data_IF_421193154023
#
_entry.id   IF_421193154023
#
_cell.length_a   1.000
_cell.length_b   1.000
_cell.length_c   1.000
_cell.angle_alpha   90.00
_cell.angle_beta   90.00
_cell.angle_gamma   90.00
#
_symmetry.space_group_name_H-M   'P 1'
#
loop_
_entity.id
_entity.type
_entity.pdbx_description
1 polymer ?
#
# COMPACT_ATOMS: atom_id res chain seq x y z
N UNK A 1 -18.08 18.77 11.55
CA UNK A 1 -19.68 18.22 10.95
C UNK A 1 -19.30 16.69 10.26
N UNK A 2 -19.81 15.74 10.48
CA UNK A 2 -19.40 14.18 10.24
C UNK A 2 -19.92 14.28 8.91
N UNK A 3 -19.11 13.60 7.44
CA UNK A 3 -19.84 14.02 6.20
C UNK A 3 -20.43 12.23 6.33
N UNK A 4 -21.79 12.20 6.07
CA UNK A 4 -22.53 11.01 5.89
C UNK A 4 -21.49 9.80 5.77
N UNK A 5 -21.68 8.42 6.03
CA UNK A 5 -21.35 7.16 4.98
C UNK A 5 -21.84 7.41 3.97
N UNK A 6 -21.64 6.88 2.75
CA UNK A 6 -22.67 7.07 1.45
C UNK A 6 -22.76 5.34 1.29
N UNK A 7 -24.50 5.13 1.97
CA UNK A 7 -24.14 3.34 1.82
C UNK A 7 -24.94 3.20 0.21
N UNK A 8 -24.65 2.52 -0.29
CA UNK A 8 -25.13 2.03 -1.38
C UNK A 8 -25.77 2.78 -2.83
N UNK A 9 -24.92 2.81 -3.86
CA UNK A 9 -24.99 2.75 -5.14
C UNK A 9 -23.83 2.58 -6.05
N UNK A 10 -24.13 1.36 -6.88
CA UNK A 10 -22.65 0.92 -7.14
C UNK A 10 -21.93 1.61 -7.44
N UNK A 11 -20.95 1.95 -7.18
CA UNK A 11 -19.35 3.15 -7.33
C UNK A 11 -19.32 2.95 -8.87
N UNK A 12 -18.95 3.88 -9.62
CA UNK A 12 -18.61 3.69 -10.92
C UNK A 12 -17.30 2.82 -11.34
N UNK A 13 -17.47 2.11 -12.52
CA UNK A 13 -16.08 1.64 -12.96
C UNK A 13 -15.28 2.90 -13.28
N UNK A 14 -14.09 2.77 -13.19
CA UNK A 14 -13.00 3.94 -13.64
C UNK A 14 -12.88 3.99 -15.08
N UNK A 15 -12.91 2.75 -15.53
CA UNK A 15 -13.04 2.54 -16.93
C UNK A 15 -13.96 2.94 -17.50
N UNK A 16 -15.08 2.19 -17.63
CA UNK A 16 -16.63 2.32 -17.88
C UNK A 16 -17.08 3.79 -18.05
N UNK A 17 -16.99 4.52 -17.15
CA UNK A 17 -16.58 6.04 -16.94
C UNK A 17 -15.55 6.94 -16.97
N UNK A 18 -14.75 6.57 -17.70
CA UNK A 18 -14.02 7.37 -18.08
C UNK A 18 -13.26 8.20 -18.04
N UNK A 19 -14.50 9.64 -18.79
CA UNK A 19 -14.72 10.73 -18.98
C UNK A 19 -14.77 11.84 -17.61
N UNK A 20 -15.37 11.05 -16.79
CA UNK A 20 -15.62 11.17 -15.15
C UNK A 20 -14.16 11.05 -14.79
N UNK A 21 -13.46 10.30 -14.70
CA UNK A 21 -12.29 9.94 -14.08
C UNK A 21 -10.84 10.85 -14.57
N UNK A 22 -11.15 11.20 -16.51
CA UNK A 22 -10.14 11.45 -16.67
C UNK A 22 -10.39 12.93 -16.66
N UNK A 23 -11.65 13.85 -16.37
CA UNK A 23 -12.13 15.02 -15.81
C UNK A 23 -11.47 15.72 -14.62
N UNK A 24 -11.37 14.63 -13.38
CA UNK A 24 -10.67 14.89 -12.64
C UNK A 24 -8.72 14.94 -12.54
N UNK A 25 -8.32 14.14 -13.39
CA UNK A 25 -7.33 14.02 -13.84
C UNK A 25 -6.72 14.77 -14.79
N UNK A 26 -7.04 15.75 -15.94
CA UNK A 26 -7.04 16.49 -16.79
C UNK A 26 -6.37 17.85 -15.76
N UNK A 27 -5.16 18.43 -16.47
CA UNK A 27 -4.56 19.65 -16.33
C UNK A 27 -4.08 19.31 -14.59
N UNK A 28 -3.96 18.29 -13.85
CA UNK A 28 -3.47 17.76 -12.62
C UNK A 28 -2.07 17.07 -12.90
N UNK A 29 -1.31 17.04 -12.08
CA UNK A 29 0.01 16.35 -11.62
C UNK A 29 -0.71 15.44 -11.00
N UNK A 30 -0.07 14.10 -11.50
CA UNK A 30 -0.63 12.46 -10.84
C UNK A 30 0.47 11.84 -10.00
N UNK A 31 -0.23 11.38 -9.25
CA UNK A 31 0.82 10.64 -8.40
C UNK A 31 0.05 8.83 -8.55
N UNK A 32 0.50 8.20 -8.88
CA UNK A 32 -0.16 6.82 -8.64
C UNK A 32 0.28 5.90 -7.54
N UNK A 33 -0.07 5.34 -6.58
CA UNK A 33 0.07 4.34 -5.64
C UNK A 33 -0.72 3.44 -6.01
N UNK A 34 -0.15 1.74 -5.54
CA UNK A 34 -0.52 0.67 -6.36
C UNK A 34 -0.65 -0.20 -5.51
N UNK A 35 -1.71 -1.20 -4.55
CA UNK A 35 -1.35 -2.33 -4.16
C UNK A 35 -0.43 -3.61 -5.09
N UNK A 36 0.10 -4.51 -4.89
CA UNK A 36 0.29 -5.57 -5.72
C UNK A 36 -0.44 -6.62 -5.62
N UNK A 37 -1.14 -7.51 -4.93
CA UNK A 37 -1.60 -8.95 -4.54
C UNK A 37 -3.03 -8.26 -4.25
N UNK A 38 -3.59 -9.13 -5.78
CA UNK A 38 -5.01 -8.94 -5.94
C UNK A 38 -5.18 -7.36 -6.89
N UNK A 39 -4.46 -6.71 -7.30
CA UNK A 39 -4.54 -5.26 -7.84
C UNK A 39 -4.11 -5.26 -9.10
N UNK A 40 -2.24 -5.79 -9.06
CA UNK A 40 -1.22 -5.66 -9.83
C UNK A 40 -1.01 -7.14 -10.91
N UNK A 41 -1.47 -8.35 -9.53
CA UNK A 41 -1.29 -9.67 -10.01
C UNK A 41 -2.29 -10.22 -9.67
N UNK A 42 -3.14 -11.38 -10.35
CA UNK A 42 -4.06 -12.64 -9.69
C UNK A 42 -3.52 -12.62 -8.64
N UNK A 43 -4.98 -13.20 -7.58
CA UNK A 43 -4.68 -13.62 -6.17
C UNK A 43 -4.37 -15.29 -6.89
N UNK A 44 -3.87 -15.66 -6.26
CA UNK A 44 -3.26 -17.14 -6.24
C UNK A 44 -3.07 -18.50 -5.17
N UNK A 45 -3.54 -19.32 -5.38
CA UNK A 45 -3.01 -20.08 -4.16
C UNK A 45 -1.52 -20.60 -3.37
N UNK A 46 -1.11 -19.62 -4.39
CA UNK A 46 0.67 -19.92 -3.78
C UNK A 46 1.16 -18.48 -4.16
N UNK A 47 1.59 -17.55 -2.62
CA UNK A 47 2.00 -16.27 -2.63
C UNK A 47 3.07 -16.24 -3.10
N UNK A 48 4.18 -17.01 -3.95
CA UNK A 48 5.65 -17.08 -4.23
C UNK A 48 5.50 -17.29 -6.04
N UNK A 49 3.85 -17.34 -6.91
CA UNK A 49 3.55 -17.30 -7.77
C UNK A 49 2.47 -16.30 -8.55
N UNK A 50 2.68 -15.33 -7.30
CA UNK A 50 1.47 -13.80 -7.79
C UNK A 50 2.67 -12.93 -8.92
N UNK A 51 3.04 -13.54 -10.01
CA UNK A 51 3.67 -12.67 -11.38
C UNK A 51 2.94 -11.82 -11.73
N UNK A 52 3.93 -10.55 -11.53
CA UNK A 52 3.23 -9.58 -12.69
C UNK A 52 3.47 -10.09 -14.01
N UNK A 53 2.32 -9.70 -15.09
CA UNK A 53 2.56 -9.98 -16.62
C UNK A 53 3.55 -8.80 -17.03
N UNK A 54 4.06 -9.10 -18.13
CA UNK A 54 4.97 -7.92 -18.87
C UNK A 54 4.46 -6.91 -19.36
N UNK A 55 2.74 -7.30 -19.82
CA UNK A 55 2.51 -6.21 -20.34
C UNK A 55 1.66 -5.04 -18.88
N UNK A 56 1.80 -5.50 -17.65
CA UNK A 56 1.55 -4.85 -16.82
C UNK A 56 2.23 -4.31 -16.61
N UNK A 57 3.43 -4.82 -15.99
CA UNK A 57 5.19 -4.58 -16.11
C UNK A 57 5.19 -2.67 -16.86
N UNK A 58 5.17 -3.34 -18.16
CA UNK A 58 5.42 -2.24 -19.10
C UNK A 58 4.17 -1.19 -19.16
N UNK A 59 3.24 -1.38 -18.85
CA UNK A 59 1.95 -0.47 -18.22
C UNK A 59 2.47 0.78 -17.29
N UNK A 60 3.06 0.12 -16.10
CA UNK A 60 3.24 0.75 -14.79
C UNK A 60 5.07 1.60 -15.06
N UNK A 61 5.81 1.00 -15.60
CA UNK A 61 6.67 1.28 -16.20
C UNK A 61 6.49 2.95 -16.83
N UNK A 62 5.88 3.15 -18.11
CA UNK A 62 5.37 3.78 -18.44
C UNK A 62 4.62 5.32 -17.95
N UNK A 63 4.17 4.86 -16.59
CA UNK A 63 3.26 5.61 -15.85
C UNK A 63 4.75 6.47 -14.83
N UNK A 64 5.14 5.92 -14.17
CA UNK A 64 6.48 5.70 -13.55
C UNK A 64 7.12 6.80 -14.66
N UNK A 65 7.68 6.92 -15.38
CA UNK A 65 8.70 7.56 -16.34
C UNK A 65 8.16 9.29 -16.35
N UNK A 66 6.42 9.13 -15.67
CA UNK A 66 5.99 10.36 -16.25
C UNK A 66 5.81 11.16 -15.21
N UNK A 67 5.22 10.46 -13.79
CA UNK A 67 4.69 11.05 -12.65
C UNK A 67 5.48 9.98 -11.82
N UNK A 68 5.27 10.24 -10.20
CA UNK A 68 5.65 9.42 -9.02
C UNK A 68 5.02 8.34 -8.56
N UNK A 69 5.77 7.32 -9.06
CA UNK A 69 4.70 6.05 -8.95
C UNK A 69 5.02 4.91 -7.84
N UNK A 70 4.12 4.36 -6.84
CA UNK A 70 4.73 3.60 -5.43
C UNK A 70 4.08 2.22 -5.57
N UNK A 71 4.68 1.93 -5.13
CA UNK A 71 4.06 0.05 -4.76
C UNK A 71 3.88 -0.03 -3.12
N UNK A 72 2.64 -0.25 -2.74
CA UNK A 72 2.67 -0.18 -1.15
C UNK A 72 1.90 -1.66 -1.11
N UNK A 73 2.89 -2.67 -0.37
CA UNK A 73 2.58 -4.29 -0.26
C UNK A 73 2.25 -4.55 1.24
N UNK A 74 1.81 -5.38 1.78
CA UNK A 74 1.58 -6.68 2.82
C UNK A 74 3.22 -6.88 2.48
N UNK A 75 3.96 -7.33 1.07
CA UNK A 75 5.03 -8.36 1.02
C UNK A 75 6.68 -7.53 1.31
N UNK A 76 7.29 -7.83 2.16
CA UNK A 76 8.53 -7.48 2.19
C UNK A 76 9.40 -6.87 1.11
N UNK A 77 10.06 -5.65 0.86
CA UNK A 77 9.86 -4.93 -0.19
C UNK A 77 10.99 -5.38 -0.80
N UNK A 78 12.03 -6.33 -0.74
CA UNK A 78 12.71 -7.22 -1.25
C UNK A 78 11.78 -8.25 -2.28
N UNK A 79 10.93 -8.74 -2.14
CA UNK A 79 10.15 -9.58 -2.71
C UNK A 79 9.61 -9.19 -3.47
N UNK A 80 8.36 -8.16 -3.15
CA UNK A 80 7.64 -7.33 -4.09
C UNK A 80 8.29 -6.63 -5.54
N UNK A 81 9.65 -6.12 -5.19
CA UNK A 81 10.98 -5.59 -5.93
C UNK A 81 10.72 -6.77 -6.88
N UNK A 82 11.42 -8.50 -6.46
CA UNK A 82 11.51 -9.12 -7.46
C UNK A 82 10.72 -9.43 -8.28
N UNK A 83 9.01 -9.06 -7.59
CA UNK A 83 7.98 -9.45 -8.51
C UNK A 83 8.23 -8.39 -10.19
N UNK A 84 7.82 -6.98 -9.19
CA UNK A 84 7.91 -6.02 -9.98
C UNK A 84 8.82 -5.26 -10.70
N UNK A 85 10.21 -5.55 -10.52
CA UNK A 85 12.07 -5.47 -11.50
C UNK A 85 11.05 -4.37 -11.92
N UNK A 86 11.07 -2.71 -11.53
CA UNK A 86 11.15 -1.94 -11.61
C UNK A 86 12.20 -0.66 -11.52
N UNK A 87 13.17 0.04 -11.65
CA UNK A 87 14.30 0.45 -10.07
C UNK A 87 13.68 2.35 -10.27
N UNK A 88 12.16 2.47 -11.37
CA UNK A 88 12.38 3.99 -10.99
C UNK A 88 11.00 4.63 -10.20
N UNK A 89 10.50 3.11 -9.40
CA UNK A 89 9.61 2.99 -8.99
C UNK A 89 9.84 3.58 -6.84
N UNK A 90 8.99 3.77 -6.51
CA UNK A 90 9.20 3.73 -4.99
C UNK A 90 8.23 2.78 -4.58
N UNK A 91 8.90 1.83 -3.27
CA UNK A 91 8.63 0.70 -2.73
C UNK A 91 8.28 1.00 -1.36
N UNK A 92 7.07 0.77 -1.03
CA UNK A 92 6.82 0.68 0.52
C UNK A 92 6.20 -0.65 0.79
N UNK A 93 6.90 -1.68 1.21
CA UNK A 93 7.06 -3.11 1.96
C UNK A 93 6.21 -2.99 3.37
N UNK A 94 6.35 -4.32 3.57
CA UNK A 94 6.05 -5.01 5.00
C UNK A 94 4.65 -4.29 5.95
N UNK A 95 4.08 -3.90 4.96
CA UNK A 95 2.41 -3.10 5.32
C UNK A 95 2.77 -1.47 5.25
N UNK A 96 4.03 -1.19 4.31
CA UNK A 96 4.51 -0.01 4.07
C UNK A 96 5.57 0.58 5.30
N UNK A 97 6.06 -0.50 6.61
CA UNK A 97 7.08 -0.24 7.36
C UNK A 97 8.30 -0.10 6.92
N UNK A 98 8.47 -0.65 5.01
CA UNK A 98 9.86 -0.49 4.68
C UNK A 98 9.83 0.32 3.69
N UNK A 99 9.99 1.83 3.38
CA UNK A 99 9.71 2.55 2.37
C UNK A 99 11.10 3.00 1.63
N UNK A 100 11.50 2.71 0.57
CA UNK A 100 12.16 3.09 -0.66
C UNK A 100 12.19 3.85 -1.41
N UNK A 101 12.75 5.23 -1.45
CA UNK A 101 12.47 5.38 -3.53
C UNK A 101 13.08 4.96 -4.34
N UNK A 102 13.15 5.66 -5.42
CA UNK A 102 14.11 4.91 -6.94
C UNK A 102 15.35 5.59 -6.42
N UNK A 103 16.67 4.50 -6.66
CA UNK A 103 17.85 4.74 -6.87
C UNK A 103 18.66 5.84 -7.73
N UNK A 104 17.52 6.26 -8.98
CA UNK A 104 17.97 6.98 -10.03
C UNK A 104 16.52 8.16 -9.76
N UNK A 105 16.65 9.25 -9.78
CA UNK A 105 15.55 10.26 -10.46
C UNK A 105 15.10 10.06 -11.73
N UNK A 106 14.31 9.73 -11.89
CA UNK A 106 13.90 10.24 -13.29
C UNK A 106 14.12 11.32 -13.72
N UNK A 107 14.74 10.78 -15.16
CA UNK A 107 15.29 12.31 -15.51
C UNK A 107 14.17 13.70 -15.37
N UNK A 108 14.75 14.61 -15.11
CA UNK A 108 13.29 15.82 -15.00
C UNK A 108 13.77 16.74 -16.03
N UNK A 109 13.40 16.32 -17.38
CA UNK A 109 13.64 16.87 -18.55
C UNK A 109 15.23 17.23 -18.69
N UNK A 110 16.11 16.88 -19.21
CA UNK A 110 17.49 17.30 -19.37
C UNK A 110 17.50 17.16 -20.74
N UNK A 111 17.71 18.79 -20.93
CA UNK A 111 17.88 19.35 -22.76
C UNK A 111 18.89 18.69 -23.05
N UNK A 112 18.74 18.17 -24.25
CA UNK A 112 19.49 17.56 -25.23
C UNK A 112 20.83 18.15 -25.22
N UNK A 113 22.09 16.88 -25.26
CA UNK A 113 22.79 17.05 -25.80
C UNK A 113 23.54 16.02 -26.61
N UNK A 114 23.52 16.68 -27.93
CA UNK A 114 24.85 15.90 -28.60
C UNK A 114 24.68 14.42 -28.52
N UNK A 115 24.65 14.13 -29.85
CA UNK A 115 25.27 12.80 -30.34
C UNK A 115 26.71 13.10 -30.81
N UNK A 116 27.39 11.93 -30.44
CA UNK A 116 28.74 12.34 -30.99
C UNK A 116 29.17 11.12 -31.34
N UNK A 117 29.09 10.57 -32.85
CA UNK A 117 29.81 9.48 -33.69
C UNK A 117 30.60 8.50 -32.59
N UNK A 118 30.61 7.64 -33.01
CA UNK A 118 31.46 6.13 -33.03
C UNK A 118 31.52 4.84 -33.81
N UNK A 119 32.11 5.50 -34.93
CA UNK A 119 32.59 4.14 -35.75
C UNK A 119 33.62 3.83 -35.34
N UNK A 120 33.38 2.27 -35.28
CA UNK A 120 34.94 1.53 -35.02
C UNK A 120 34.44 -0.03 -35.11
N UNK A 121 34.97 -0.34 -36.46
CA UNK A 121 34.97 -1.91 -37.14
C UNK A 121 36.01 -2.78 -35.78
N UNK A 122 35.53 -4.22 -36.14
CA UNK A 122 36.21 -5.44 -36.00
C UNK A 122 36.96 -6.00 -35.22
N UNK A 123 37.20 -7.31 -34.51
CA UNK A 123 37.48 -8.31 -34.13
C UNK A 123 37.48 -9.58 -33.14
N UNK A 124 37.29 -9.83 -33.74
CA UNK A 124 37.73 -11.57 -33.43
C UNK A 124 38.45 -12.39 -32.40
N UNK A 125 38.01 -13.09 -31.61
CA UNK A 125 38.58 -14.64 -31.65
C UNK A 125 37.92 -15.62 -30.72
N UNK A 126 37.76 -16.80 -31.00
CA UNK A 126 37.82 -18.25 -30.04
C UNK A 126 36.64 -18.29 -28.96
N UNK A 127 36.13 -19.23 -28.63
CA UNK A 127 36.09 -20.80 -29.28
C UNK A 127 35.89 -21.94 -28.29
N UNK A 128 35.39 -22.75 -28.13
CA UNK A 128 35.61 -24.12 -27.48
C UNK A 128 34.31 -24.20 -26.38
N UNK A 129 33.26 -24.90 -26.27
CA UNK A 129 33.78 -26.66 -26.24
C UNK A 129 33.66 -26.59 -24.54
N UNK A 130 32.45 -27.19 -24.00
CA UNK A 130 31.70 -28.82 -24.05
C UNK A 130 32.17 -29.53 -22.85
N UNK A 131 31.32 -29.79 -22.03
CA UNK A 131 31.46 -31.37 -21.32
C UNK A 131 31.62 -30.72 -19.66
N UNK A 132 30.34 -31.48 -18.75
CA UNK A 132 29.86 -33.09 -18.48
C UNK A 132 30.20 -33.60 -17.91
N UNK A 133 30.39 -34.16 -16.70
CA UNK A 133 30.38 -35.10 -15.71
C UNK A 133 29.66 -34.96 -14.58
N UNK A 134 28.59 -36.37 -14.54
CA UNK A 134 28.05 -36.92 -13.38
C UNK A 134 29.22 -37.12 -12.27
N UNK A 135 29.11 -37.32 -11.33
CA UNK A 135 29.41 -38.50 -9.83
C UNK A 135 28.72 -38.21 -8.48
N UNK A 136 27.81 -39.59 -8.51
CA UNK A 136 27.46 -40.00 -7.04
C UNK A 136 28.01 -41.66 -7.29
N UNK A 137 28.50 -42.45 -6.36
CA UNK A 137 27.20 -42.42 -5.28
C UNK A 137 27.84 -43.37 -3.98
N UNK A 138 26.83 -43.56 -2.97
CA UNK A 138 27.45 -44.65 -1.97
C UNK A 138 27.63 -44.27 -0.56
N UNK A 139 27.36 -45.00 0.63
CA UNK A 139 26.41 -45.75 0.88
C UNK A 139 26.35 -46.31 2.37
N UNK A 140 25.27 -47.09 3.03
CA UNK A 140 24.89 -47.99 4.41
C UNK A 140 25.06 -46.76 5.58
N UNK A 141 24.21 -46.74 6.92
CA UNK A 141 23.27 -47.90 6.98
C UNK A 141 23.68 -47.78 8.37
N UNK A 142 22.76 -48.55 9.04
CA UNK A 142 22.33 -49.13 10.45
C UNK A 142 21.88 -47.91 11.94
N UNK A 143 20.40 -48.25 11.92
CA UNK A 143 20.14 -48.32 13.50
C UNK A 143 20.47 -49.48 14.01
N UNK A 144 20.04 -49.86 15.46
CA UNK A 144 19.33 -49.68 16.56
C UNK A 144 20.64 -50.05 17.93
N UNK A 145 20.32 -50.11 19.23
CA UNK A 145 18.16 -50.06 19.95
C UNK A 145 18.13 -49.05 21.01
N UNK A 146 17.14 -48.60 21.59
CA UNK A 146 16.29 -49.00 21.88
C UNK A 146 15.66 -49.54 23.74
N UNK A 147 14.86 -48.65 24.82
CA UNK A 147 15.25 -48.45 25.56
C UNK A 147 14.38 -47.77 26.92
N UNK A 148 13.25 -47.71 28.03
CA UNK A 148 12.04 -47.86 27.99
C UNK A 148 11.75 -47.62 28.83
N UNK A 149 10.62 -47.35 29.52
CA UNK A 149 9.57 -46.91 30.87
C UNK A 149 10.23 -45.22 31.45
N UNK A 150 9.23 -44.80 31.90
CA UNK A 150 7.77 -45.30 32.31
C UNK A 150 7.17 -44.17 33.57
N UNK A 151 6.01 -44.38 33.54
CA UNK A 151 5.21 -42.97 34.47
C UNK A 151 4.40 -42.50 34.39
N UNK A 152 3.10 -42.66 34.99
CA UNK A 152 2.10 -41.89 35.61
C UNK A 152 1.91 -41.08 36.78
N UNK A 153 1.08 -39.76 36.07
CA UNK A 153 0.68 -39.16 37.26
C UNK A 153 -0.96 -37.75 36.71
N UNK A 154 -2.11 -38.47 37.43
CA UNK A 154 -3.45 -37.40 37.27
C UNK A 154 -2.86 -36.28 37.67
N UNK A 155 -4.22 -35.88 37.63
CA UNK A 155 -5.45 -34.65 38.47
C UNK A 155 -4.86 -33.49 38.31
N UNK A 156 -5.66 -32.43 37.75
CA UNK A 156 -7.09 -32.19 38.47
C UNK A 156 -7.04 -30.69 39.50
N UNK A 157 -7.80 -29.75 38.10
CA UNK A 157 -8.47 -28.83 39.39
C UNK A 157 -8.61 -27.79 38.53
N UNK A 158 -9.95 -27.50 37.95
CA UNK A 158 -10.62 -26.28 37.68
C UNK A 158 -11.14 -25.24 39.06
N UNK A 159 -11.13 -24.19 38.13
CA UNK A 159 -11.90 -23.07 39.45
C UNK A 159 -12.26 -21.73 38.60
N UNK A 160 -13.49 -21.64 38.53
CA UNK A 160 -14.60 -20.33 37.56
C UNK A 160 -13.87 -19.05 38.53
N UNK A 161 -14.22 -18.20 37.58
CA UNK A 161 -15.12 -16.68 37.53
C UNK A 161 -14.12 -15.50 38.68
N UNK A 162 -14.43 -14.67 37.95
CA UNK A 162 -15.33 -13.43 38.23
C UNK A 162 -14.65 -12.46 38.08
N UNK A 163 -16.15 -11.17 37.23
CA UNK A 163 -15.80 -9.71 37.09
C UNK A 163 -15.64 -9.22 38.05
N UNK A 164 -15.63 -7.74 37.72
CA UNK A 164 -15.10 -6.49 38.37
C UNK A 164 -13.71 -5.85 37.96
N UNK A 165 -13.76 -4.17 38.09
CA UNK A 165 -14.78 -2.93 37.18
C UNK A 165 -13.46 -2.13 37.41
N UNK A 166 -13.88 -1.17 36.45
CA UNK A 166 -13.47 0.22 36.91
C UNK A 166 -12.05 1.03 37.02
N UNK A 167 -12.18 2.32 36.34
CA UNK A 167 -11.61 3.20 36.87
C UNK A 167 -9.86 3.91 36.94
N UNK A 168 -9.55 4.78 36.14
CA UNK A 168 -8.38 5.75 36.47
C UNK A 168 -7.57 5.19 35.53
N UNK A 169 -7.59 6.90 34.38
CA UNK A 169 -6.91 6.68 33.59
C UNK A 169 -5.12 7.65 33.75
N UNK A 170 -4.89 7.67 32.93
CA UNK A 170 -3.63 8.57 32.20
C UNK A 170 -2.80 8.63 30.60
N UNK A 171 -3.30 8.98 30.06
CA UNK A 171 -2.60 10.03 28.73
C UNK A 171 -0.94 9.76 29.04
N UNK A 172 0.12 8.55 28.31
CA UNK A 172 0.85 9.17 28.18
C UNK A 172 1.54 10.30 26.89
N UNK A 173 2.53 11.41 27.07
CA UNK A 173 2.63 12.19 26.70
C UNK A 173 3.57 11.96 25.20
N UNK A 174 2.80 12.82 24.65
CA UNK A 174 3.60 13.09 23.10
C UNK A 174 5.50 13.32 23.12
N UNK A 175 6.06 11.63 23.24
CA UNK A 175 7.29 12.23 23.30
C UNK A 175 7.41 12.28 21.48
N UNK A 176 7.94 13.62 21.30
CA UNK A 176 8.35 13.48 20.24
C UNK A 176 9.61 12.76 20.08
N UNK A 177 9.95 12.12 18.76
CA UNK A 177 11.20 11.35 18.64
C UNK A 177 11.69 12.57 17.91
N UNK A 178 13.08 12.53 18.05
CA UNK A 178 13.91 13.76 17.66
C UNK A 178 14.74 12.82 16.40
N UNK A 179 13.89 12.49 15.46
CA UNK A 179 14.15 11.89 13.64
C UNK A 179 15.60 13.30 13.39
N UNK A 180 16.88 12.73 13.33
CA UNK A 180 17.76 13.55 12.54
C UNK A 180 16.94 14.54 11.40
N UNK A 181 17.59 15.48 11.53
CA UNK A 181 16.93 16.73 10.59
C UNK A 181 17.84 16.21 9.24
N UNK A 182 16.83 16.38 8.27
CA UNK A 182 17.31 16.59 7.10
C UNK A 182 17.35 17.79 6.46
N UNK A 183 18.55 18.23 6.02
CA UNK A 183 18.35 19.44 5.23
C UNK A 183 17.97 19.45 3.91
N UNK A 184 17.42 20.61 4.14
CA UNK A 184 16.39 20.72 2.77
C UNK A 184 17.17 21.17 1.59
N UNK A 185 17.16 19.42 0.49
CA UNK A 185 17.78 19.79 -0.23
C UNK A 185 18.82 18.50 -0.51
N UNK A 186 18.63 17.65 -1.95
CA UNK A 186 18.61 15.87 -2.06
C UNK A 186 18.82 14.91 -1.16
N UNK A 187 17.95 14.19 -1.16
CA UNK A 187 17.49 12.88 -0.19
C UNK A 187 16.87 11.98 -0.88
N UNK A 188 17.73 10.61 -1.02
CA UNK A 188 16.65 9.55 -1.28
C UNK A 188 15.75 9.27 -0.50
N UNK A 189 14.01 8.84 -0.41
CA UNK A 189 13.18 8.61 -0.09
C UNK A 189 13.27 7.33 0.88
N UNK A 190 13.45 7.44 2.00
CA UNK A 190 13.63 6.37 3.09
C UNK A 190 13.03 6.27 3.92
N UNK A 191 12.09 5.37 4.43
CA UNK A 191 11.57 5.44 5.88
C UNK A 191 11.31 3.98 6.32
N UNK A 192 11.69 4.01 7.49
CA UNK A 192 11.37 2.36 8.21
C UNK A 192 11.15 3.17 9.92
N UNK A 193 9.64 3.28 10.35
CA UNK A 193 9.01 3.77 11.45
C UNK A 193 9.39 2.75 12.15
N UNK A 194 9.32 1.96 12.23
CA UNK A 194 9.71 0.36 13.05
C UNK A 194 10.90 -0.35 13.17
N UNK A 195 12.27 0.67 13.07
CA UNK A 195 13.31 0.46 12.70
C UNK A 195 13.75 -0.44 13.46
N UNK A 196 13.43 0.07 15.64
CA UNK A 196 13.69 -0.29 16.92
C UNK A 196 13.77 -1.92 16.57
N UNK A 197 12.74 -2.11 16.05
CA UNK A 197 12.71 -3.91 16.33
C UNK A 197 12.85 -4.48 15.37
N UNK A 198 13.99 -4.03 14.11
CA UNK A 198 14.35 -5.42 13.52
C UNK A 198 15.41 -6.58 14.20
N UNK A 199 16.33 -5.51 15.02
CA UNK A 199 16.91 -6.96 16.14
C UNK A 199 15.99 -7.50 16.63
N UNK A 200 14.97 -7.57 17.29
CA UNK A 200 14.50 -8.16 18.42
C UNK A 200 13.80 -9.09 16.89
N UNK A 201 12.89 -8.87 15.99
CA UNK A 201 12.23 -9.52 15.15
C UNK A 201 13.07 -10.98 14.41
N UNK A 202 14.42 -10.34 14.22
CA UNK A 202 15.69 -11.49 13.68
C UNK A 202 15.74 -12.08 15.00
N UNK A 203 16.19 -12.06 16.07
CA UNK A 203 15.82 -12.69 17.53
C UNK A 203 14.61 -13.56 17.11
N UNK A 204 13.75 -13.44 16.80
CA UNK A 204 12.36 -14.34 17.40
C UNK A 204 12.26 -14.88 16.24
N UNK A 205 12.47 -14.60 15.08
CA UNK A 205 13.07 -15.51 13.54
C UNK A 205 13.44 -16.44 14.02
N UNK A 206 14.96 -16.04 14.53
CA UNK A 206 15.81 -17.40 14.69
C UNK A 206 15.07 -18.50 15.90
N UNK A 207 14.55 -18.46 17.00
CA UNK A 207 13.51 -19.25 17.44
C UNK A 207 12.52 -19.88 17.39
N UNK A 208 11.66 -19.22 16.13
CA UNK A 208 10.61 -19.91 15.95
C UNK A 208 11.08 -20.82 14.67
N UNK A 209 12.01 -19.97 14.05
CA UNK A 209 12.77 -21.21 12.64
C UNK A 209 12.98 -22.49 14.08
N UNK A 210 14.09 -22.50 15.08
CA UNK A 210 14.39 -23.38 15.59
C UNK A 210 13.52 -24.39 15.86
N UNK A 211 12.66 -23.51 16.88
CA UNK A 211 11.39 -24.16 17.55
C UNK A 211 10.38 -25.21 16.47
N UNK A 212 10.44 -24.80 15.73
CA UNK A 212 9.46 -25.57 14.25
C UNK A 212 9.75 -26.75 13.20
N UNK A 213 11.40 -26.32 13.64
CA UNK A 213 11.86 -27.67 12.30
C UNK A 213 11.74 -28.81 12.46
N UNK A 214 11.18 -29.30 13.29
CA UNK A 214 10.42 -30.57 14.18
C UNK A 214 9.20 -30.94 13.23
N UNK A 215 8.53 -29.54 12.68
CA UNK A 215 7.09 -29.80 12.03
C UNK A 215 6.82 -29.60 10.84
N UNK A 216 6.82 -30.75 10.10
CA UNK A 216 7.04 -31.02 8.66
C UNK A 216 5.85 -29.72 7.76
N UNK A 217 6.33 -29.20 7.05
CA UNK A 217 5.29 -28.22 6.48
C UNK A 217 5.22 -26.98 7.38
N UNK A 218 5.55 -26.77 8.16
CA UNK A 218 5.79 -24.97 9.14
C UNK A 218 6.93 -24.77 8.34
N UNK A 219 6.32 -23.56 7.82
CA UNK A 219 7.40 -22.46 7.59
C UNK A 219 7.59 -21.13 8.07
N UNK A 220 8.78 -20.58 8.33
CA UNK A 220 8.75 -19.42 8.90
C UNK A 220 9.25 -18.46 8.00
N UNK A 221 8.68 -17.45 7.40
CA UNK A 221 9.05 -16.27 6.53
C UNK A 221 9.49 -14.92 7.19
N UNK A 222 10.44 -14.15 6.98
CA UNK A 222 11.35 -13.01 7.38
C UNK A 222 10.99 -11.79 6.79
N UNK A 223 10.26 -10.94 6.28
CA UNK A 223 9.40 -9.46 5.94
C UNK A 223 10.22 -8.81 6.36
N UNK A 224 11.43 -8.54 7.35
CA UNK A 224 11.68 -7.67 8.41
C UNK A 224 11.30 -6.95 9.22
N UNK A 225 9.52 -6.63 8.59
CA UNK A 225 9.12 -5.84 10.13
C UNK A 225 7.47 -6.57 10.12
N UNK A 226 7.41 -8.14 9.50
CA UNK A 226 6.65 -9.23 9.62
C UNK A 226 7.26 -10.62 10.06
N UNK A 227 6.90 -11.28 11.16
CA UNK A 227 6.95 -12.89 11.19
C UNK A 227 5.98 -13.46 10.23
N UNK A 228 5.89 -14.08 9.46
CA UNK A 228 4.99 -15.18 8.90
C UNK A 228 5.11 -16.47 9.43
N UNK A 229 4.46 -17.35 10.17
CA UNK A 229 4.52 -18.36 10.23
C UNK A 229 3.61 -19.49 9.37
N UNK A 230 3.63 -19.73 8.40
CA UNK A 230 2.82 -20.76 7.42
C UNK A 230 2.73 -22.32 7.97
N UNK A 231 0.87 -22.76 8.31
CA UNK A 231 0.94 -23.81 8.60
C UNK A 231 -0.20 -24.36 7.77
N UNK A 232 -0.41 -24.11 6.16
CA UNK A 232 -0.71 -24.48 5.33
C UNK A 232 -0.44 -26.21 5.00
N UNK A 233 0.72 -26.10 5.16
CA UNK A 233 0.96 -27.46 4.38
C UNK A 233 1.38 -28.72 5.93
N UNK A 234 1.02 -27.61 6.94
CA UNK A 234 1.09 -28.88 8.15
C UNK A 234 0.10 -29.80 8.45
N UNK A 235 0.23 -31.35 8.48
CA UNK A 235 -0.71 -32.06 9.24
C UNK A 235 -1.58 -31.22 10.22
N UNK A 236 -2.99 -31.34 9.81
CA UNK A 236 -3.82 -30.94 10.95
C UNK A 236 -3.59 -31.59 12.64
N UNK A 237 -2.99 -32.72 12.85
CA UNK A 237 -3.27 -32.93 13.90
C UNK A 237 -2.04 -32.13 14.59
N UNK A 238 -1.42 -31.64 14.00
CA UNK A 238 -0.05 -30.73 14.53
C UNK A 238 -0.31 -29.17 14.46
N UNK A 239 -1.57 -28.77 14.33
CA UNK A 239 -1.82 -27.43 14.41
C UNK A 239 -1.56 -26.48 15.81
N UNK A 240 -2.39 -27.27 16.54
CA UNK A 240 -2.48 -26.88 18.02
C UNK A 240 -0.81 -26.75 17.90
N UNK A 241 -0.25 -27.44 18.09
CA UNK A 241 1.44 -27.50 18.55
C UNK A 241 2.20 -26.10 17.85
N UNK A 242 1.58 -25.96 16.59
CA UNK A 242 2.24 -24.82 15.93
C UNK A 242 2.48 -23.48 16.69
N UNK A 243 0.54 -23.32 17.02
CA UNK A 243 0.23 -22.35 17.68
C UNK A 243 0.48 -21.76 18.90
N UNK A 244 0.95 -23.27 19.76
CA UNK A 244 1.24 -22.87 21.10
C UNK A 244 3.01 -22.61 21.51
N UNK A 245 4.05 -23.35 20.24
CA UNK A 245 4.95 -22.73 19.63
C UNK A 245 5.02 -20.94 19.40
N UNK A 246 4.15 -20.98 18.99
CA UNK A 246 4.23 -18.97 17.93
C UNK A 246 3.77 -18.20 19.28
N UNK A 247 2.97 -18.91 20.26
CA UNK A 247 2.09 -18.23 21.19
C UNK A 247 2.86 -17.94 22.39
N UNK A 248 3.97 -19.26 22.61
CA UNK A 248 5.25 -18.90 23.60
C UNK A 248 6.41 -18.20 23.35
N UNK A 249 6.90 -18.21 21.84
CA UNK A 249 7.19 -17.01 21.23
C UNK A 249 7.21 -15.96 21.59
N UNK A 250 5.66 -15.23 20.93
CA UNK A 250 5.22 -13.93 21.16
C UNK A 250 4.54 -13.50 22.52
N UNK A 251 4.07 -14.40 23.46
CA UNK A 251 3.56 -13.86 24.93
C UNK A 251 4.61 -12.79 25.54
N UNK A 252 6.04 -13.23 25.51
CA UNK A 252 6.66 -12.26 26.44
C UNK A 252 6.73 -10.81 25.72
N UNK A 253 6.13 -10.44 24.17
CA UNK A 253 6.78 -9.61 23.85
C UNK A 253 4.99 -8.85 23.11
N UNK A 254 4.21 -9.69 23.64
CA UNK A 254 2.32 -8.93 23.78
C UNK A 254 2.58 -7.43 23.59
N UNK A 255 3.09 -6.64 24.21
CA UNK A 255 3.23 -5.51 24.42
C UNK A 255 3.42 -4.15 23.23
N UNK A 256 4.47 -5.08 22.48
CA UNK A 256 5.25 -4.48 21.83
C UNK A 256 5.03 -4.90 20.67
N UNK A 257 4.66 -6.48 20.22
CA UNK A 257 4.48 -6.55 19.17
C UNK A 257 2.86 -7.02 19.06
N UNK A 258 2.17 -7.47 18.27
CA UNK A 258 0.97 -7.86 17.67
C UNK A 258 1.08 -9.14 16.69
N UNK A 259 0.38 -10.46 17.39
CA UNK A 259 -0.50 -11.48 16.87
C UNK A 259 -1.50 -11.18 15.54
N UNK A 260 -1.55 -11.60 14.28
CA UNK A 260 -2.53 -11.81 13.45
C UNK A 260 -2.45 -13.12 13.02
N UNK A 261 -3.71 -13.36 12.37
CA UNK A 261 -4.50 -14.45 12.08
C UNK A 261 -4.48 -14.26 10.45
N UNK A 262 -3.98 -14.59 9.21
CA UNK A 262 -4.73 -14.92 8.38
C UNK A 262 -4.83 -16.44 7.47
N UNK A 263 -4.89 -16.32 6.25
CA UNK A 263 -5.37 -17.88 5.64
C UNK A 263 -4.50 -18.74 5.65
N UNK A 264 -4.56 -20.00 6.74
CA UNK A 264 -3.88 -20.52 7.28
C UNK A 264 -2.21 -20.03 7.42
N UNK A 265 -1.94 -19.06 8.24
CA UNK A 265 -0.65 -18.48 8.39
C UNK A 265 -0.74 -17.26 10.00
N UNK A 266 0.13 -17.54 10.73
CA UNK A 266 0.43 -16.83 11.71
C UNK A 266 1.14 -15.02 11.49
N UNK A 267 0.67 -14.33 12.01
CA UNK A 267 1.98 -12.59 11.69
C UNK A 267 2.04 -12.00 12.43
N UNK A 268 3.31 -12.02 13.33
CA UNK A 268 4.12 -11.05 14.21
C UNK A 268 4.67 -9.72 14.00
N UNK A 269 4.07 -8.78 13.99
CA UNK A 269 4.59 -7.17 13.72
C UNK A 269 4.39 -6.42 15.11
N UNK A 270 5.32 -5.31 14.97
CA UNK A 270 5.65 -4.25 15.49
C UNK A 270 4.19 -3.56 16.04
N UNK A 271 3.68 -3.68 17.05
CA UNK A 271 2.42 -3.21 17.58
C UNK A 271 2.74 -1.04 17.49
N UNK A 272 2.66 -0.38 16.22
CA UNK A 272 2.84 0.74 15.94
C UNK A 272 1.53 1.26 15.21
N UNK A 273 1.26 2.11 15.07
CA UNK A 273 0.14 3.36 14.40
C UNK A 273 0.36 3.26 12.67
N UNK A 274 0.40 2.11 12.40
CA UNK A 274 1.17 2.24 11.05
C UNK A 274 0.38 1.20 9.83
N UNK A 275 -0.24 1.94 8.73
CA UNK A 275 -0.88 1.09 7.81
C UNK A 275 -0.79 1.55 6.26
N UNK A 276 -0.71 0.94 5.63
CA UNK A 276 -0.72 1.77 4.26
C UNK A 276 -1.69 3.26 3.71
N UNK A 277 -2.46 3.58 4.66
CA UNK A 277 -2.67 4.98 4.58
C UNK A 277 -1.92 5.98 5.28
N UNK A 278 -0.70 5.72 6.00
CA UNK A 278 0.34 6.45 6.59
C UNK A 278 2.07 6.42 5.92
N UNK A 279 1.58 5.35 5.19
CA UNK A 279 2.82 5.42 3.86
C UNK A 279 1.94 6.10 2.91
N UNK A 280 1.20 6.07 2.27
CA UNK A 280 0.98 6.78 1.56
C UNK A 280 0.60 8.55 1.92
N UNK A 281 0.80 8.66 3.07
CA UNK A 281 0.68 10.36 3.60
C UNK A 281 1.91 10.57 3.09
N UNK A 282 2.88 9.20 4.27
CA UNK A 282 4.27 9.40 4.15
C UNK A 282 5.06 10.25 2.61
N UNK A 283 4.78 9.22 1.06
CA UNK A 283 4.55 9.06 0.36
C UNK A 283 4.79 10.62 -0.34
N UNK A 284 3.46 10.79 0.17
CA UNK A 284 2.88 12.56 -0.63
C UNK A 284 3.71 13.48 0.42
N UNK A 285 3.90 13.73 1.15
CA UNK A 285 4.75 14.72 1.62
C UNK A 285 6.47 14.85 1.50
N UNK A 286 7.21 13.66 2.00
CA UNK A 286 8.05 13.30 1.31
C UNK A 286 8.33 13.49 -0.28
N UNK A 287 7.49 14.00 -1.25
CA UNK A 287 7.20 14.01 -2.46
C UNK A 287 7.38 15.75 -2.64
N UNK A 288 6.81 16.30 -1.59
CA UNK A 288 6.06 17.67 -1.79
C UNK A 288 4.91 17.51 -2.28
N UNK A 289 4.21 16.63 -2.40
CA UNK A 289 2.71 16.94 -2.72
C UNK A 289 1.55 16.90 -2.34
N UNK A 290 1.87 16.55 -0.49
CA UNK A 290 0.85 16.33 0.06
C UNK A 290 -0.40 17.72 -0.14
N UNK A 291 0.28 18.98 -0.24
CA UNK A 291 -0.09 20.14 -0.53
C UNK A 291 -0.92 20.89 -1.39
N UNK A 292 -0.06 20.36 -2.44
CA UNK A 292 -0.31 20.76 -3.57
C UNK A 292 -1.87 20.76 -4.57
N UNK A 293 -2.01 21.71 -4.84
CA UNK A 293 -3.49 21.62 -5.23
C UNK A 293 -3.44 21.14 -6.80
N UNK A 294 -2.67 21.26 -7.38
CA UNK A 294 -2.19 20.72 -8.71
C UNK A 294 -2.40 19.44 -8.88
N UNK A 295 -1.93 18.93 -7.63
CA UNK A 295 -1.52 16.82 -7.42
C UNK A 295 -2.94 16.29 -7.39
N UNK A 296 -3.57 15.25 -8.00
CA UNK A 296 -4.20 13.91 -7.91
C UNK A 296 -3.64 13.07 -7.58
N UNK A 297 -3.64 12.64 -6.11
CA UNK A 297 -3.07 11.32 -5.80
C UNK A 297 -4.18 10.02 -6.12
N UNK A 298 -3.47 8.82 -6.78
CA UNK A 298 -4.82 7.87 -7.42
C UNK A 298 -4.37 6.85 -6.20
N UNK A 299 -4.94 5.94 -5.57
CA UNK A 299 -4.55 4.83 -4.91
C UNK A 299 -5.50 3.63 -5.63
N UNK A 300 -4.10 2.31 -5.68
CA UNK A 300 -5.36 0.95 -6.11
C UNK A 300 -4.95 0.21 -5.15
N UNK A 301 -6.16 -0.74 -4.64
CA UNK A 301 -6.42 -1.63 -3.86
C UNK A 301 -7.09 -2.66 -4.09
N UNK A 302 -6.87 -3.71 -3.56
CA UNK A 302 -8.38 -4.83 -3.10
C UNK A 302 -8.72 -4.77 -1.82
N UNK A 303 -7.99 -5.22 -1.16
CA UNK A 303 -8.11 -5.72 0.24
C UNK A 303 -8.60 -4.72 1.50
N UNK A 304 -8.88 -5.01 2.10
CA UNK A 304 -9.17 -4.53 3.82
C UNK A 304 -8.29 -3.68 4.14
N UNK A 305 -7.12 -3.95 4.04
CA UNK A 305 -6.06 -2.76 4.34
C UNK A 305 -6.03 -1.87 3.58
N UNK A 306 -6.62 -1.74 1.82
CA UNK A 306 -6.20 -0.53 1.08
C UNK A 306 -7.65 0.43 1.36
N UNK A 307 -8.13 0.08 2.40
CA UNK A 307 -9.23 0.72 3.10
C UNK A 307 -8.53 2.29 3.82
N UNK A 308 -7.28 1.68 4.59
CA UNK A 308 -6.78 2.84 5.33
C UNK A 308 -6.22 3.94 4.16
N UNK A 309 -5.62 4.02 2.83
CA UNK A 309 -5.29 4.76 2.17
C UNK A 309 -6.62 5.49 1.47
N UNK A 310 -7.27 4.59 0.78
CA UNK A 310 -8.76 5.27 0.51
C UNK A 310 -9.59 6.35 1.25
N UNK A 311 -9.40 6.00 2.72
CA UNK A 311 -9.90 6.82 4.01
C UNK A 311 -9.11 8.02 3.48
N UNK A 312 -7.69 8.09 3.88
CA UNK A 312 -6.73 9.16 3.97
C UNK A 312 -7.48 9.88 2.29
N UNK A 313 -6.74 9.19 0.82
CA UNK A 313 -7.67 10.11 0.35
C UNK A 313 -8.99 11.12 -0.03
N UNK A 314 -9.89 10.27 0.76
CA UNK A 314 -10.84 11.21 0.95
C UNK A 314 -10.99 11.80 2.08
N UNK A 315 -10.24 12.30 3.02
CA UNK A 315 -10.45 12.86 3.97
C UNK A 315 -9.42 13.95 3.53
N UNK A 316 -8.36 13.81 2.43
CA UNK A 316 -7.69 15.23 1.83
C UNK A 316 -9.42 15.99 1.54
N UNK A 317 -8.51 17.24 1.58
CA UNK A 317 -9.59 18.51 1.25
C UNK A 317 -9.02 18.92 -0.19
N UNK A 318 -7.65 18.14 -0.53
CA UNK A 318 -7.37 18.57 -1.95
C UNK A 318 -8.28 17.49 -3.01
N UNK A 319 -8.72 16.48 -2.66
CA UNK A 319 -8.91 15.30 -3.10
C UNK A 319 -8.05 14.27 -3.54
N UNK A 320 -8.37 13.06 -4.01
CA UNK A 320 -7.83 12.44 -4.35
C UNK A 320 -8.63 11.12 -5.05
N UNK A 321 -8.13 10.22 -5.55
CA UNK A 321 -8.58 9.14 -5.95
C UNK A 321 -8.37 8.04 -5.96
N UNK A 322 -9.38 7.00 -4.60
CA UNK A 322 -9.69 5.60 -4.58
C UNK A 322 -10.43 5.08 -5.80
N UNK A 323 -9.34 3.99 -6.04
CA UNK A 323 -10.19 2.82 -6.71
C UNK A 323 -9.96 1.27 -6.05
N UNK A 324 -10.83 0.74 -5.73
CA UNK A 324 -11.15 -0.53 -5.35
C UNK A 324 -11.26 -1.72 -6.35
N UNK A 325 -10.45 -2.21 -6.05
CA UNK A 325 -10.11 -3.55 -7.02
C UNK A 325 -11.49 -4.60 -6.37
N UNK A 326 -12.39 -5.06 -7.36
CA UNK A 326 -13.17 -6.14 -6.84
C UNK A 326 -13.90 -6.90 -7.70
N UNK A 327 -14.86 -7.52 -8.02
CA UNK A 327 -15.89 -8.35 -8.57
C UNK A 327 -16.88 -8.81 -7.82
N UNK A 328 -17.05 -8.14 -6.25
CA UNK A 328 -18.02 -8.01 -5.96
C UNK A 328 -18.35 -6.82 -5.28
N UNK A 329 -19.66 -6.51 -4.97
CA UNK A 329 -19.75 -5.23 -4.09
C UNK A 329 -19.29 -5.46 -2.17
N UNK A 330 -18.82 -4.09 -2.17
CA UNK A 330 -18.12 -4.09 -0.95
C UNK A 330 -18.23 -2.37 -0.43
N UNK A 331 -18.35 -2.29 1.12
CA UNK A 331 -18.33 -1.44 1.41
C UNK A 331 -17.06 -0.85 1.66
N UNK A 332 -16.47 0.12 1.13
CA UNK A 332 -15.45 1.16 0.30
C UNK A 332 -15.38 2.82 0.65
N UNK A 333 -14.52 3.42 1.24
CA UNK A 333 -14.35 4.55 1.24
C UNK A 333 -13.62 4.83 -0.11
N UNK A 334 -13.32 3.90 -1.31
CA UNK A 334 -13.32 4.53 -2.33
C UNK A 334 -14.28 5.13 -2.84
N UNK A 335 -13.43 5.69 -4.36
CA UNK A 335 -14.27 7.15 -5.45
C UNK A 335 -15.01 5.86 -6.76
N UNK A 336 -13.78 5.09 -7.07
CA UNK A 336 -14.34 4.35 -8.51
C UNK A 336 -14.16 2.77 -8.11
N UNK A 337 -14.37 1.97 -9.16
CA UNK A 337 -14.44 0.38 -8.63
C UNK A 337 -13.61 0.08 -10.28
N UNK A 338 -13.00 -1.29 -10.17
CA UNK A 338 -12.57 -1.98 -11.37
C UNK A 338 -12.54 -3.37 -10.83
N UNK A 339 -12.92 -4.07 -12.34
CA UNK A 339 -13.75 -5.47 -11.84
C UNK A 339 -12.22 -6.60 -11.25
N UNK A 340 -10.95 -6.64 -11.64
CA UNK A 340 -9.99 -7.52 -11.42
C UNK A 340 -8.65 -7.08 -12.41
N UNK A 341 -7.71 -7.74 -11.55
CA UNK A 341 -5.96 -6.84 -12.47
C UNK A 341 -6.04 -6.84 -14.05
N UNK A 342 -6.92 -7.52 -14.59
CA UNK A 342 -6.94 -7.27 -16.19
C UNK A 342 -7.45 -6.06 -16.26
N UNK A 343 -8.95 -5.54 -16.11
CA UNK A 343 -8.82 -4.03 -15.73
C UNK A 343 -8.38 -3.22 -15.21
N UNK A 344 -7.34 -3.41 -14.41
CA UNK A 344 -6.44 -2.25 -13.82
C UNK A 344 -5.45 -2.42 -14.69
N UNK A 345 -4.72 -3.11 -15.75
CA UNK A 345 -4.02 -2.67 -17.02
C UNK A 345 -4.37 -2.31 -17.93
N UNK A 346 -6.11 -2.44 -18.05
CA UNK A 346 -6.49 -1.37 -19.01
C UNK A 346 -6.61 0.08 -18.86
N UNK A 347 -6.77 0.06 -17.27
CA UNK A 347 -7.38 1.35 -17.02
C UNK A 347 -5.80 2.03 -16.78
N UNK A 348 -4.90 1.76 -16.31
CA UNK A 348 -3.26 2.33 -16.23
C UNK A 348 -2.95 2.56 -17.77
N UNK A 349 -3.37 1.81 -18.65
CA UNK A 349 -3.32 2.04 -19.81
C UNK A 349 -3.50 3.04 -20.47
N UNK A 350 -4.42 2.91 -20.24
CA UNK A 350 -5.41 4.68 -20.60
C UNK A 350 -4.74 6.04 -19.65
N UNK A 351 -4.49 5.81 -18.48
CA UNK A 351 -4.01 6.72 -18.18
C UNK A 351 -2.32 7.10 -18.31
N UNK A 352 -1.70 6.30 -18.96
CA UNK A 352 -0.59 6.13 -19.15
C UNK A 352 -0.30 6.98 -20.89
N UNK A 353 -1.43 6.30 -21.57
CA UNK A 353 -1.95 7.24 -23.12
C UNK A 353 -2.02 8.72 -22.56
N UNK A 354 -3.03 8.73 -21.54
CA UNK A 354 -3.22 10.05 -21.33
C UNK A 354 -2.15 11.14 -20.81
N UNK A 355 -1.14 11.01 -20.04
CA UNK A 355 0.46 11.30 -19.96
C UNK A 355 1.03 11.57 -20.95
N UNK A 356 0.98 10.93 -21.76
CA UNK A 356 2.20 10.66 -23.25
C UNK A 356 1.43 11.73 -23.54
N UNK A 357 0.34 11.91 -24.61
CA UNK A 357 -0.59 12.98 -24.63
C UNK A 357 -0.24 14.05 -24.66
N UNK A 358 0.09 14.66 -22.82
CA UNK A 358 0.13 16.07 -22.60
C UNK A 358 1.48 16.37 -22.90
N UNK A 359 1.65 17.57 -23.36
CA UNK A 359 3.16 18.10 -23.98
C UNK A 359 4.08 18.24 -22.72
N UNK A 360 5.22 17.76 -23.42
CA UNK A 360 6.63 17.71 -22.49
C UNK A 360 6.88 19.53 -22.25
N UNK A 361 6.32 19.82 -20.67
CA UNK A 361 6.64 21.26 -20.18
C UNK A 361 4.90 21.64 -19.68
N UNK A 362 3.99 21.26 -19.86
CA UNK A 362 2.36 21.23 -19.67
C UNK A 362 2.15 20.86 -17.59
N UNK A 363 3.15 21.35 -17.60
CA UNK A 363 2.74 21.76 -15.44
C UNK A 363 3.49 22.52 -15.28
N UNK A 364 2.43 23.86 -15.10
CA UNK A 364 2.52 25.43 -14.72
C UNK A 364 3.74 25.65 -14.80
N UNK A 365 4.79 26.50 -15.46
CA UNK A 365 5.44 27.21 -14.76
C UNK A 365 4.90 28.32 -14.41
N UNK A 366 5.79 28.98 -12.96
CA UNK A 366 5.13 30.03 -11.97
C UNK A 366 4.54 31.33 -12.90
N UNK A 367 2.99 31.57 -12.10
CA UNK A 367 2.52 32.75 -12.18
C UNK A 367 3.09 33.60 -11.08
N UNK A 368 4.24 33.73 -11.23
CA UNK A 368 5.14 35.07 -10.12
C UNK A 368 4.21 36.24 -10.76
N UNK A 369 3.43 37.01 -9.73
CA UNK A 369 2.80 37.75 -10.31
C UNK A 369 3.20 39.15 -10.74
N UNK A 370 1.72 39.47 -11.48
CA UNK A 370 1.51 40.84 -11.69
C UNK A 370 0.28 41.49 -10.68
N UNK A 371 0.50 42.59 -9.88
CA UNK A 371 0.02 43.22 -9.18
C UNK A 371 -1.02 44.35 -10.00
N UNK A 372 -1.27 45.28 -9.18
CA UNK A 372 -2.37 46.61 -9.18
C UNK A 372 -3.02 47.05 -10.42
N UNK A 373 -4.48 46.91 -10.39
CA UNK A 373 -5.40 47.80 -11.00
C UNK A 373 -7.00 47.82 -10.69
N UNK A 374 -7.06 48.82 -9.83
CA UNK A 374 -7.87 49.65 -9.00
C UNK A 374 -8.42 50.36 -10.50
N UNK A 375 -9.98 50.19 -10.59
CA UNK A 375 -10.62 51.04 -10.97
C UNK A 375 -12.02 51.33 -10.61
N UNK A 376 -11.95 52.43 -9.93
CA UNK A 376 -13.28 53.01 -9.72
C UNK A 376 -14.17 53.74 -11.02
N UNK A 377 -15.30 53.03 -11.51
CA UNK A 377 -15.61 53.94 -12.93
C UNK A 377 -17.62 53.65 -12.45
N UNK A 378 -17.91 55.10 -12.63
CA UNK A 378 -19.30 55.34 -12.20
C UNK A 378 -20.08 55.17 -13.03
N UNK A 379 -21.31 54.79 -13.35
CA UNK A 379 -22.50 54.78 -14.20
C UNK A 379 -23.69 54.57 -13.82
N UNK A 380 -24.56 55.96 -12.97
CA UNK A 380 -25.82 56.19 -13.06
C UNK A 380 -27.02 56.50 -14.00
N UNK A 381 -27.86 55.80 -13.98
CA UNK A 381 -28.94 55.89 -14.82
C UNK A 381 -30.14 56.04 -14.05
N UNK A 382 -31.45 56.52 -13.91
CA UNK A 382 -32.42 56.62 -13.33
C UNK A 382 -33.22 55.72 -14.05
N UNK A 383 -34.42 54.78 -13.47
CA UNK A 383 -35.44 55.18 -12.25
C UNK A 383 -36.82 55.43 -13.66
N UNK A 384 -37.70 54.44 -13.75
CA UNK A 384 -39.10 54.77 -13.88
C UNK A 384 -39.99 53.41 -12.54
N UNK A 385 -40.91 54.19 -11.71
CA UNK A 385 -41.79 53.17 -11.16
C UNK A 385 -43.01 53.07 -11.90
N UNK A 386 -43.96 51.78 -11.52
CA UNK A 386 -45.41 52.36 -11.63
C UNK A 386 -46.04 50.28 -11.87
N UNK A 387 -46.97 49.99 -10.91
CA UNK A 387 -48.12 50.75 -9.97
C UNK A 387 -48.91 49.51 -9.23
N UNK A 388 -49.47 49.68 -8.25
CA UNK A 388 -50.18 48.26 -7.54
C UNK A 388 -51.44 47.43 -8.05
N UNK A 389 -51.48 46.20 -7.93
CA UNK A 389 -53.12 45.98 -7.61
C UNK A 389 -53.00 44.37 -7.00
N UNK A 390 -53.16 44.16 -5.97
CA UNK A 390 -54.27 43.95 -4.58
C UNK A 390 -55.28 42.67 -5.18
N UNK A 391 -55.58 41.98 -3.99
CA UNK A 391 -56.53 41.03 -3.30
C UNK A 391 -56.48 39.63 -3.36
N UNK A 392 -56.95 39.03 -2.54
CA UNK A 392 -57.02 37.33 -2.57
C UNK A 392 -57.11 36.64 -0.96
N UNK A 393 -57.59 36.83 -0.22
CA UNK A 393 -58.08 36.28 1.37
C UNK A 393 -57.98 34.56 1.32
N UNK A 394 -57.75 34.31 2.30
CA UNK A 394 -58.62 33.37 3.03
C UNK A 394 -57.18 32.06 3.93
N UNK A 395 -57.07 32.35 5.41
CA UNK A 395 -57.40 31.63 5.99
C UNK A 395 -57.64 29.55 5.59
N UNK A 396 -57.08 28.98 6.70
CA UNK A 396 -57.53 28.06 7.60
C UNK A 396 -56.34 27.08 8.53
N UNK A 397 -56.63 27.86 9.71
CA UNK A 397 -55.69 26.54 10.83
C UNK A 397 -55.61 25.28 10.69
N UNK A 398 -54.75 24.78 11.55
CA UNK A 398 -54.73 23.38 12.41
C UNK A 398 -54.53 22.04 11.50
N UNK A 399 -53.40 21.08 11.78
CA UNK A 399 -53.61 20.63 13.30
C UNK A 399 -52.82 19.55 13.06
N UNK A 400 -52.24 19.04 14.27
CA UNK A 400 -50.84 17.70 15.22
C UNK A 400 -51.45 16.48 14.38
N UNK A 401 -50.13 15.80 14.58
CA UNK A 401 -50.00 14.38 15.16
C UNK A 401 -50.93 13.25 14.59
N UNK A 402 -49.28 12.53 13.94
CA UNK A 402 -49.16 11.41 14.24
C UNK A 402 -48.24 10.54 13.23
#
# INVERSE_FOLDING_TARGET
>A
MAFPAVVSSSLPSALRHWSSFEGLARGRRLAVFLDYDGTLSHIVPEPDKAFMTEDMRSVVRRIARRCPCAIISGRGRGKVFDFVRLEELYYAGSHGMDIKGPNRRPPAGEAQEGAAEGDATKGSSGGGAAGGTEHSPGDSGQRPPAGADGGEGAAGGGCSASQEAANGGSQPARQAGTGAGCEAGQGCVELQPAAEYVEMLDLLYAELVRRLEGIPGAEVEHNKFCLSVHYRRVDEAQWERVWAIVDEVFLPHEQSLKLTTGRKVLEIKPRIDWHKGRALSYLLEALGLADDPATLPIYLGDDVTDEDAFRCLRARSLGGAGILVTSVEKDTAATFTLHDPDEVQEFLGRVAAMLEEAPEGGLCEDVAGEGLGTNTGVGRVEGTQMSATSAGEGSVDAERAR
#
